data_IF_125882859827
#
_entry.id   IF_125882859827
#
_cell.length_a   1.000
_cell.length_b   1.000
_cell.length_c   1.000
_cell.angle_alpha   90.00
_cell.angle_beta   90.00
_cell.angle_gamma   90.00
#
_symmetry.space_group_name_H-M   'P 1'
#
loop_
_entity.id
_entity.type
_entity.pdbx_description
1 polymer ?
#
# COMPACT_ATOMS: atom_id res chain seq x y z
N UNK A 1 15.90 50.45 47.29
CA UNK A 1 14.78 50.44 46.45
C UNK A 1 14.22 48.80 47.02
N UNK A 2 13.23 48.52 47.74
CA UNK A 2 12.70 47.41 47.92
C UNK A 2 12.25 46.70 46.98
N UNK A 3 13.09 45.46 46.74
CA UNK A 3 12.91 44.39 45.55
C UNK A 3 11.55 43.53 46.16
N UNK A 4 10.40 43.82 45.76
CA UNK A 4 8.96 42.95 46.08
C UNK A 4 9.22 41.59 46.02
N UNK A 5 9.72 40.94 46.50
CA UNK A 5 10.02 39.61 46.63
C UNK A 5 8.30 38.93 45.78
N UNK A 6 8.71 38.64 44.19
CA UNK A 6 7.75 38.18 43.76
C UNK A 6 6.75 37.25 44.81
N UNK A 7 5.59 36.95 44.45
CA UNK A 7 4.96 36.21 45.70
C UNK A 7 4.88 34.82 44.61
N UNK A 8 5.25 33.50 45.01
CA UNK A 8 4.70 32.72 44.20
C UNK A 8 3.50 31.69 44.81
N UNK A 9 2.76 31.47 44.08
CA UNK A 9 1.26 30.17 44.36
C UNK A 9 1.86 28.99 44.13
N UNK A 10 1.42 28.18 44.16
CA UNK A 10 1.49 26.38 44.17
C UNK A 10 0.26 25.84 43.42
N UNK A 11 0.22 25.54 41.67
CA UNK A 11 -0.53 24.83 41.36
C UNK A 11 -0.16 23.26 40.76
N UNK A 12 -1.32 22.56 40.69
CA UNK A 12 -1.56 21.03 40.31
C UNK A 12 -1.95 20.97 39.13
N UNK A 13 -0.84 20.47 37.81
CA UNK A 13 -1.13 20.31 36.31
C UNK A 13 -1.40 18.38 35.93
N UNK A 14 -1.87 18.93 35.25
CA UNK A 14 -2.62 17.16 34.72
C UNK A 14 -1.42 17.78 33.07
N UNK A 15 -0.72 16.87 32.45
CA UNK A 15 -0.34 17.17 31.26
C UNK A 15 -0.66 15.39 30.58
N UNK A 16 -1.78 16.66 29.72
CA UNK A 16 -2.11 15.58 28.62
C UNK A 16 -1.52 15.87 27.30
N UNK A 17 -0.56 14.78 26.81
CA UNK A 17 0.38 14.68 26.14
C UNK A 17 0.94 16.06 25.66
N UNK A 18 1.13 17.22 26.38
CA UNK A 18 1.92 18.50 26.14
C UNK A 18 0.70 19.63 26.36
N UNK A 19 -0.63 19.04 26.83
CA UNK A 19 -1.46 20.58 26.76
C UNK A 19 -2.16 20.08 27.98
N UNK A 20 -2.28 21.38 28.68
CA UNK A 20 -2.95 21.66 29.69
C UNK A 20 -4.28 21.62 29.67
N UNK A 21 -5.13 21.18 30.08
CA UNK A 21 -6.55 20.89 30.47
C UNK A 21 -7.29 21.62 31.53
N UNK A 22 -6.56 22.20 32.01
CA UNK A 22 -6.37 22.65 33.95
C UNK A 22 -5.63 22.66 34.64
N UNK A 23 -5.46 23.45 35.91
CA UNK A 23 -4.72 23.42 37.08
C UNK A 23 -5.73 23.32 38.09
N UNK A 24 -5.22 22.61 39.43
CA UNK A 24 -5.93 22.77 40.58
C UNK A 24 -5.11 24.03 41.76
N UNK A 25 -5.72 24.40 42.80
CA UNK A 25 -4.64 25.10 43.74
C UNK A 25 -4.68 24.30 45.09
N UNK A 26 -5.41 22.98 45.11
CA UNK A 26 -5.43 22.21 46.03
C UNK A 26 -4.66 20.66 45.32
N UNK A 27 -3.68 20.01 46.34
CA UNK A 27 -2.75 19.09 46.12
C UNK A 27 -3.67 17.67 45.19
N UNK A 28 -3.01 17.34 44.75
CA UNK A 28 -4.29 16.29 43.48
C UNK A 28 -2.88 14.95 43.70
N UNK A 29 -3.19 13.78 44.18
CA UNK A 29 -2.39 13.10 43.96
C UNK A 29 -1.81 12.47 42.99
N UNK A 30 -2.06 12.46 41.37
CA UNK A 30 -1.56 12.24 40.30
C UNK A 30 -1.01 13.68 39.49
N UNK A 31 -1.05 14.56 40.04
CA UNK A 31 -0.85 16.34 38.97
C UNK A 31 0.64 16.40 39.77
N UNK A 32 1.08 17.18 38.77
CA UNK A 32 2.53 17.93 38.52
C UNK A 32 2.06 19.11 39.51
N UNK A 33 2.89 19.32 40.27
CA UNK A 33 3.37 20.65 41.16
C UNK A 33 4.28 21.29 41.16
N UNK A 34 3.70 22.76 40.29
CA UNK A 34 4.42 23.66 39.62
C UNK A 34 4.00 25.29 40.41
N UNK A 35 5.23 26.02 40.97
CA UNK A 35 5.47 27.15 41.49
C UNK A 35 5.51 27.82 40.42
N UNK A 36 4.09 28.78 40.35
CA UNK A 36 3.62 30.09 39.43
C UNK A 36 3.61 31.40 39.90
N UNK A 37 3.66 32.20 39.47
CA UNK A 37 3.13 33.92 40.28
C UNK A 37 1.57 34.07 40.36
N UNK A 38 1.85 34.54 41.45
CA UNK A 38 0.01 34.91 41.81
C UNK A 38 -0.39 35.60 40.31
N UNK A 39 0.35 36.25 39.74
CA UNK A 39 -0.41 36.36 38.66
C UNK A 39 -0.99 35.82 37.36
N UNK A 40 -0.28 34.46 37.88
CA UNK A 40 -0.47 33.73 36.74
C UNK A 40 -2.20 33.01 36.30
N UNK A 41 -2.72 33.45 35.47
CA UNK A 41 -4.58 33.07 35.25
C UNK A 41 -4.58 32.83 34.06
N UNK A 42 -3.87 32.42 32.89
CA UNK A 42 -4.15 32.07 31.42
C UNK A 42 -3.24 30.61 31.13
N UNK A 43 -3.65 29.64 31.64
CA UNK A 43 -2.87 28.32 31.86
C UNK A 43 -3.06 27.95 30.29
N UNK A 44 -4.18 27.82 29.72
CA UNK A 44 -4.30 27.59 28.20
C UNK A 44 -3.62 28.14 27.21
N UNK A 45 -2.72 28.84 27.36
CA UNK A 45 -1.08 29.33 26.70
C UNK A 45 0.09 28.91 26.84
N UNK A 46 -0.29 28.12 27.96
CA UNK A 46 0.87 27.38 28.60
C UNK A 46 1.08 26.19 28.39
N UNK A 47 1.79 25.42 27.98
CA UNK A 47 2.26 23.83 28.13
C UNK A 47 3.74 23.60 29.06
N UNK A 48 3.32 22.18 29.14
CA UNK A 48 4.45 21.51 30.22
C UNK A 48 5.45 20.91 29.34
N UNK A 49 6.81 21.46 29.52
CA UNK A 49 8.05 20.62 29.12
C UNK A 49 8.75 19.49 29.41
N UNK A 50 8.41 19.34 30.55
CA UNK A 50 8.82 18.19 31.35
C UNK A 50 9.49 18.90 32.65
N UNK A 51 9.52 19.75 32.64
CA UNK A 51 10.73 20.71 33.58
C UNK A 51 9.76 22.00 33.77
N UNK A 52 9.22 22.69 33.21
CA UNK A 52 8.10 23.97 33.30
C UNK A 52 7.69 24.35 32.88
N UNK A 53 6.76 25.14 32.98
CA UNK A 53 5.69 25.68 32.13
C UNK A 53 6.29 26.80 31.07
N UNK A 54 5.61 26.45 29.37
CA UNK A 54 6.61 27.35 28.56
C UNK A 54 5.21 27.97 27.70
N UNK A 55 5.08 29.43 27.73
CA UNK A 55 3.99 30.13 27.32
C UNK A 55 4.37 29.69 25.79
N UNK A 56 3.01 28.98 25.31
CA UNK A 56 3.13 28.73 23.91
C UNK A 56 1.20 28.51 23.36
N UNK A 57 0.76 29.77 22.63
CA UNK A 57 -0.63 30.31 22.43
C UNK A 57 -0.75 29.10 21.42
N UNK A 58 0.04 28.67 20.64
CA UNK A 58 -0.13 27.89 19.61
C UNK A 58 -0.39 26.00 20.02
N UNK A 59 -0.19 26.44 21.06
CA UNK A 59 -0.59 24.52 21.89
C UNK A 59 -1.98 24.15 21.78
N UNK A 60 -3.03 23.88 20.98
CA UNK A 60 -4.30 23.06 20.30
C UNK A 60 -3.92 21.62 20.05
N UNK A 61 -4.63 21.12 20.95
CA UNK A 61 -4.96 19.77 20.48
C UNK A 61 -5.16 19.21 19.15
N UNK A 62 -4.23 18.30 18.48
CA UNK A 62 -4.53 17.78 17.36
C UNK A 62 -5.97 17.00 17.21
N UNK A 63 -6.75 17.67 16.48
CA UNK A 63 -8.18 16.90 16.35
C UNK A 63 -7.69 15.07 16.00
N UNK A 64 -8.48 14.17 16.66
CA UNK A 64 -8.66 12.82 16.68
C UNK A 64 -8.62 12.81 14.96
N UNK A 65 -8.04 11.63 14.44
CA UNK A 65 -8.12 11.81 13.24
C UNK A 65 -9.62 10.60 12.86
N UNK A 66 -10.24 11.88 11.92
CA UNK A 66 -11.79 11.39 11.94
C UNK A 66 -11.69 10.06 10.89
N UNK A 67 -12.31 8.90 11.32
CA UNK A 67 -12.67 7.81 10.64
C UNK A 67 -12.78 7.89 8.90
N UNK A 68 -12.17 7.61 7.92
CA UNK A 68 -12.27 7.70 6.29
C UNK A 68 -13.67 7.43 6.64
N UNK A 69 -14.40 8.60 5.53
CA UNK A 69 -15.86 8.49 5.18
C UNK A 69 -16.18 7.08 4.31
N UNK A 70 -17.96 7.17 4.12
CA UNK A 70 -17.66 5.71 3.34
C UNK A 70 -18.13 6.06 1.87
N UNK A 71 -17.71 7.75 1.30
CA UNK A 71 -17.31 7.97 -0.08
C UNK A 71 -15.89 7.78 -0.57
N UNK A 72 -14.77 8.16 0.78
CA UNK A 72 -13.49 7.94 0.74
C UNK A 72 -12.80 6.09 0.23
N UNK A 73 -14.08 5.36 1.15
CA UNK A 73 -13.88 4.07 1.14
C UNK A 73 -14.26 3.28 -0.21
N UNK A 74 -15.17 4.14 -0.69
CA UNK A 74 -16.09 3.52 -1.90
C UNK A 74 -15.11 3.88 -3.46
N UNK A 75 -14.51 5.38 -3.18
CA UNK A 75 -13.46 5.66 -4.24
C UNK A 75 -12.32 5.34 -4.27
N UNK A 76 -11.47 4.39 -3.25
CA UNK A 76 -10.71 3.82 -2.82
C UNK A 76 -10.62 2.13 -3.70
N UNK A 77 -11.98 1.96 -3.41
CA UNK A 77 -12.47 0.54 -4.06
C UNK A 77 -12.63 0.63 -5.38
N UNK A 78 -12.92 1.74 -5.71
CA UNK A 78 -13.51 2.09 -7.30
C UNK A 78 -11.90 1.86 -7.78
N UNK A 79 -10.77 2.80 -7.61
CA UNK A 79 -9.57 2.80 -8.35
C UNK A 79 -8.87 1.30 -8.29
N UNK A 80 -8.93 0.12 -7.43
CA UNK A 80 -8.39 -0.73 -7.31
C UNK A 80 -9.38 -1.63 -7.93
N UNK A 81 -10.70 -1.52 -8.28
CA UNK A 81 -11.35 -2.13 -9.77
C UNK A 81 -10.69 -1.74 -10.99
N UNK A 82 -11.24 -0.67 -11.03
CA UNK A 82 -9.93 0.13 -12.37
C UNK A 82 -8.64 -0.27 -12.74
N UNK A 83 -8.05 -0.74 -12.13
CA UNK A 83 -6.80 -0.95 -12.21
C UNK A 83 -6.39 -2.65 -12.44
N UNK A 84 -7.40 -3.69 -11.41
CA UNK A 84 -7.89 -4.61 -11.82
C UNK A 84 -8.48 -5.05 -12.84
N UNK A 85 -9.18 -4.20 -13.33
CA UNK A 85 -9.90 -4.36 -14.71
C UNK A 85 -9.10 -4.20 -15.88
N UNK A 86 -8.20 -3.42 -16.04
CA UNK A 86 -6.92 -2.73 -16.72
C UNK A 86 -5.96 -3.63 -16.99
N UNK A 87 -5.67 -4.70 -16.00
CA UNK A 87 -4.79 -6.12 -16.02
C UNK A 87 -5.10 -7.17 -16.68
N UNK A 88 -6.70 -7.34 -16.01
CA UNK A 88 -7.67 -8.15 -16.53
C UNK A 88 -8.09 -8.35 -18.21
N UNK A 89 -7.70 -7.20 -19.10
CA UNK A 89 -7.89 -6.70 -20.38
C UNK A 89 -6.59 -6.96 -20.81
N UNK A 90 -5.43 -6.82 -20.54
CA UNK A 90 -4.01 -7.08 -21.09
C UNK A 90 -4.04 -8.65 -20.86
N UNK A 91 -4.64 -9.37 -19.88
CA UNK A 91 -3.91 -10.67 -19.70
C UNK A 91 -4.80 -11.18 -21.14
N UNK A 92 -6.18 -10.73 -21.32
CA UNK A 92 -6.90 -11.57 -22.08
C UNK A 92 -6.57 -11.26 -23.21
N UNK A 93 -6.04 -9.86 -23.53
CA UNK A 93 -5.20 -9.48 -25.31
C UNK A 93 -3.63 -10.79 -25.56
N UNK A 94 -3.27 -10.48 -24.29
CA UNK A 94 -1.83 -11.49 -24.20
C UNK A 94 -2.60 -13.59 -24.47
N UNK A 95 -3.65 -13.55 -23.80
CA UNK A 95 -3.64 -14.98 -24.01
C UNK A 95 -4.44 -15.32 -25.73
N UNK A 96 -5.07 -13.90 -26.09
CA UNK A 96 -5.38 -14.23 -27.59
C UNK A 96 -4.74 -14.63 -28.91
N UNK A 97 -3.31 -13.77 -28.53
CA UNK A 97 -2.04 -13.63 -28.92
C UNK A 97 -1.37 -15.26 -28.79
N UNK A 98 -1.05 -15.56 -27.82
CA UNK A 98 -0.37 -17.06 -27.67
C UNK A 98 -1.46 -18.18 -28.54
N UNK A 99 -2.71 -17.76 -28.68
CA UNK A 99 -3.91 -18.84 -28.88
C UNK A 99 -3.53 -18.93 -30.73
N UNK A 100 -3.61 -17.70 -30.87
CA UNK A 100 -3.19 -17.43 -32.23
C UNK A 100 -1.60 -18.17 -32.78
N UNK A 101 -0.62 -17.85 -32.11
CA UNK A 101 0.62 -18.39 -32.18
C UNK A 101 0.40 -19.60 -32.09
N UNK A 102 -0.21 -20.88 -31.22
CA UNK A 102 -0.55 -22.03 -31.26
C UNK A 102 -1.10 -22.41 -32.68
N UNK A 103 -1.80 -22.14 -32.70
CA UNK A 103 -2.56 -22.15 -33.53
C UNK A 103 -2.20 -22.50 -35.23
N UNK A 104 -1.27 -21.18 -35.60
CA UNK A 104 0.22 -21.21 -36.21
C UNK A 104 0.44 -22.62 -36.58
N UNK A 105 1.51 -23.02 -34.78
CA UNK A 105 2.15 -23.97 -34.96
C UNK A 105 1.65 -25.01 -35.17
N UNK A 106 -0.06 -25.41 -34.66
CA UNK A 106 -0.45 -26.05 -34.85
C UNK A 106 -0.70 -27.04 -36.40
N UNK A 107 -1.02 -25.65 -37.46
CA UNK A 107 -0.96 -25.93 -38.40
C UNK A 107 0.16 -26.12 -38.94
N UNK A 108 1.27 -25.97 -39.07
CA UNK A 108 2.75 -26.00 -39.42
C UNK A 108 2.79 -27.29 -39.76
N UNK A 109 2.67 -27.92 -37.97
CA UNK A 109 2.92 -29.37 -37.51
C UNK A 109 2.13 -30.47 -38.44
N UNK A 110 1.09 -29.81 -38.88
CA UNK A 110 -0.29 -30.87 -39.83
C UNK A 110 0.77 -30.94 -41.05
N UNK A 111 0.69 -29.69 -41.67
CA UNK A 111 1.53 -29.78 -42.70
C UNK A 111 2.77 -30.33 -42.87
N UNK A 112 3.48 -30.46 -42.12
CA UNK A 112 4.67 -31.01 -41.92
C UNK A 112 4.55 -32.40 -41.75
N UNK A 113 4.01 -33.11 -40.78
CA UNK A 113 3.51 -34.50 -41.15
C UNK A 113 2.77 -34.73 -42.75
N UNK A 114 1.86 -34.27 -42.87
CA UNK A 114 1.33 -34.88 -44.23
C UNK A 114 2.16 -34.43 -45.50
N UNK A 115 3.39 -33.53 -45.10
CA UNK A 115 4.69 -33.76 -46.40
C UNK A 115 5.55 -35.14 -46.10
N UNK A 116 5.52 -35.62 -44.65
CA UNK A 116 6.51 -36.74 -44.44
C UNK A 116 5.69 -37.91 -44.48
N UNK A 117 4.26 -37.97 -44.62
CA UNK A 117 3.55 -38.63 -45.31
C UNK A 117 3.49 -39.00 -46.48
N UNK A 118 3.53 -38.01 -47.58
CA UNK A 118 4.09 -37.96 -48.90
C UNK A 118 5.49 -38.75 -48.97
N UNK A 119 6.50 -38.11 -48.78
CA UNK A 119 7.52 -38.79 -48.32
C UNK A 119 7.61 -40.40 -48.52
N UNK A 120 6.99 -41.05 -47.15
CA UNK A 120 7.17 -41.88 -46.71
C UNK A 120 6.60 -42.80 -47.91
N UNK A 121 5.51 -42.10 -48.88
CA UNK A 121 4.87 -43.14 -49.82
C UNK A 121 5.67 -43.14 -51.27
N UNK A 122 6.41 -42.41 -51.37
CA UNK A 122 7.38 -42.11 -52.13
C UNK A 122 8.34 -43.12 -51.93
N UNK A 123 8.95 -43.07 -50.94
CA UNK A 123 10.20 -43.90 -50.49
C UNK A 123 9.89 -45.32 -50.63
N UNK A 124 8.43 -45.44 -50.45
CA UNK A 124 7.58 -47.20 -50.22
C UNK A 124 7.69 -47.45 -51.75
N UNK A 125 7.35 -46.71 -52.70
CA UNK A 125 7.42 -47.44 -54.33
C UNK A 125 8.51 -47.38 -54.26
N UNK A 126 9.43 -46.65 -54.11
CA UNK A 126 10.97 -46.45 -54.84
C UNK A 126 11.70 -47.97 -53.71
N UNK A 127 11.69 -48.33 -52.53
CA UNK A 127 11.94 -49.30 -52.38
C UNK A 127 11.48 -50.98 -52.77
N UNK A 128 9.96 -50.72 -53.36
CA UNK A 128 9.54 -51.90 -54.22
C UNK A 128 10.30 -52.55 -55.52
N UNK A 129 10.20 -50.90 -56.30
CA UNK A 129 10.78 -50.76 -57.70
C UNK A 129 12.30 -51.41 -57.33
N UNK A 130 12.97 -50.96 -56.52
CA UNK A 130 14.45 -51.74 -56.26
C UNK A 130 14.45 -53.03 -56.12
N UNK A 131 13.54 -53.75 -54.81
CA UNK A 131 13.07 -55.25 -54.96
C UNK A 131 12.92 -56.18 -56.13
N UNK A 132 12.17 -55.08 -56.68
CA UNK A 132 11.59 -55.90 -58.29
C UNK A 132 12.66 -56.13 -59.03
N UNK A 133 13.53 -55.04 -59.30
CA UNK A 133 14.77 -55.11 -60.32
C UNK A 133 15.86 -56.34 -59.39
N UNK A 134 15.77 -56.54 -57.98
CA UNK A 134 17.01 -57.51 -58.16
C UNK A 134 16.47 -58.78 -57.93
N UNK A 135 15.12 -59.20 -57.76
CA UNK A 135 14.79 -60.40 -57.99
C UNK A 135 14.64 -60.72 -59.05
N UNK A 136 14.22 -59.56 -60.31
CA UNK A 136 14.22 -60.09 -61.89
C UNK A 136 15.69 -60.10 -62.68
N UNK A 137 16.66 -60.27 -61.55
CA UNK A 137 18.06 -60.28 -62.09
C UNK A 137 19.14 -61.22 -62.05
N UNK A 138 18.30 -62.68 -61.92
CA UNK A 138 18.67 -64.10 -61.37
C UNK A 138 18.26 -64.89 -63.23
#
# INVERSE_FOLDING_TARGET
>A
MNGRRKKNMKIWIDDIEGYLQGYAMMEQPEAIEVEVGEDFSDFFNYRWDGTKLIYDPENVPKPEPTPPTDVEVLQEQLKEIKLLNSKLMLNDLAMKQENEELKTKADGLAQINAKSMLQISELNNEVKAIKEKIEGAE
#
